data_IF_365699912120
#
_entry.id   IF_365699912120
#
_cell.length_a   1.000
_cell.length_b   1.000
_cell.length_c   1.000
_cell.angle_alpha   90.00
_cell.angle_beta   90.00
_cell.angle_gamma   90.00
#
_symmetry.space_group_name_H-M   'P 1'
#
loop_
_entity.id
_entity.type
_entity.pdbx_description
1 polymer ?
#
# COMPACT_ATOMS: atom_id res chain seq x y z
N UNK A 1 94.54 11.07 -9.07
CA UNK A 1 95.15 10.26 -7.60
C UNK A 1 93.64 10.38 -7.04
N UNK A 2 93.08 9.47 -6.34
CA UNK A 2 92.53 9.33 -5.04
C UNK A 2 91.43 9.89 -4.87
N UNK A 3 89.77 8.72 -4.91
CA UNK A 3 90.07 7.67 -4.60
C UNK A 3 88.56 8.06 -3.52
N UNK A 4 87.72 7.27 -3.06
CA UNK A 4 86.43 7.75 -2.22
C UNK A 4 85.38 6.42 -2.48
N UNK A 5 85.18 5.69 -1.69
CA UNK A 5 84.56 4.40 -1.11
C UNK A 5 83.23 5.35 -0.77
N UNK A 6 81.98 4.60 -1.22
CA UNK A 6 80.77 4.36 -0.62
C UNK A 6 80.18 3.70 0.36
N UNK A 7 79.28 3.76 1.23
CA UNK A 7 79.11 2.86 1.75
C UNK A 7 77.25 2.51 1.42
N UNK A 8 77.25 1.13 1.43
CA UNK A 8 76.38 0.26 1.21
C UNK A 8 75.32 0.50 2.60
N UNK A 9 73.99 0.67 1.82
CA UNK A 9 73.01 0.92 2.52
C UNK A 9 72.11 0.14 2.21
N UNK A 10 71.81 -1.21 2.63
CA UNK A 10 70.87 -2.30 2.26
C UNK A 10 69.50 -1.55 2.56
N UNK A 11 68.75 -1.26 1.83
CA UNK A 11 67.16 -1.03 1.56
C UNK A 11 66.22 -2.64 1.67
N UNK A 12 66.28 -3.27 2.97
CA UNK A 12 65.02 -4.17 3.05
C UNK A 12 63.79 -4.16 2.39
N UNK A 13 63.41 -4.19 1.50
CA UNK A 13 62.40 -4.13 0.46
C UNK A 13 61.32 -5.05 0.98
N UNK A 14 60.14 -4.41 1.82
CA UNK A 14 59.09 -5.53 1.69
C UNK A 14 58.47 -6.57 0.94
N UNK A 15 58.34 -7.99 0.97
CA UNK A 15 57.48 -7.87 -0.54
C UNK A 15 56.37 -7.69 -0.94
N UNK A 16 56.33 -7.01 -2.23
CA UNK A 16 55.22 -6.23 -2.91
C UNK A 16 53.84 -7.09 -2.79
N UNK A 17 54.09 -8.72 -2.80
CA UNK A 17 53.42 -9.52 -2.57
C UNK A 17 51.92 -9.46 -1.58
N UNK A 18 52.77 -9.13 0.09
CA UNK A 18 51.48 -9.02 1.30
C UNK A 18 50.82 -7.77 0.97
N UNK A 19 51.47 -6.77 0.14
CA UNK A 19 50.20 -5.10 0.11
C UNK A 19 49.15 -5.27 -0.36
N UNK A 20 49.32 -6.53 -1.63
CA UNK A 20 48.14 -6.55 -2.57
C UNK A 20 47.04 -8.08 -2.13
N UNK A 21 47.77 -8.65 -0.89
CA UNK A 21 46.99 -9.79 -0.53
C UNK A 21 45.91 -8.57 0.29
N UNK A 22 46.67 -7.62 1.03
CA UNK A 22 45.25 -6.96 2.10
C UNK A 22 45.01 -6.10 1.21
N UNK A 23 44.90 -5.53 0.45
CA UNK A 23 44.62 -4.90 -0.44
C UNK A 23 43.13 -5.67 -1.09
N UNK A 24 43.33 -6.70 -1.33
CA UNK A 24 42.26 -7.76 -1.49
C UNK A 24 41.28 -8.51 -0.90
N UNK A 25 41.61 -8.72 0.44
CA UNK A 25 40.95 -9.54 1.59
C UNK A 25 39.89 -7.99 2.04
N UNK A 26 40.43 -6.72 2.37
CA UNK A 26 39.92 -5.34 2.43
C UNK A 26 38.68 -5.07 1.58
N UNK A 27 39.36 -5.29 0.44
CA UNK A 27 37.69 -5.30 -0.94
C UNK A 27 36.74 -6.16 -1.18
N UNK A 28 37.56 -7.37 -0.48
CA UNK A 28 36.58 -8.76 -0.69
C UNK A 28 35.32 -8.58 1.01
N UNK A 29 36.06 -7.94 1.84
CA UNK A 29 34.82 -7.95 3.00
C UNK A 29 34.31 -6.98 2.73
N UNK A 30 34.27 -5.73 1.80
CA UNK A 30 33.20 -4.90 2.06
C UNK A 30 32.38 -4.79 0.81
N UNK A 31 32.29 -6.05 0.52
CA UNK A 31 31.39 -6.52 -0.89
C UNK A 31 30.41 -7.84 -0.41
N UNK A 32 30.22 -7.80 0.99
CA UNK A 32 29.16 -8.23 1.51
C UNK A 32 27.91 -7.09 1.89
N UNK A 33 27.63 -7.20 0.91
CA UNK A 33 26.37 -6.16 0.63
C UNK A 33 25.28 -6.78 1.06
N UNK A 34 24.69 -7.27 2.02
CA UNK A 34 23.51 -8.27 1.87
C UNK A 34 22.26 -7.60 1.19
N UNK A 35 21.95 -7.99 0.03
CA UNK A 35 20.97 -8.05 -0.24
C UNK A 35 19.87 -8.30 0.69
N UNK A 36 18.65 -7.50 1.21
CA UNK A 36 17.96 -7.53 1.99
C UNK A 36 17.05 -8.80 1.36
N UNK A 37 16.75 -9.84 1.93
CA UNK A 37 16.54 -10.95 1.10
C UNK A 37 15.15 -11.05 1.63
N UNK A 38 13.96 -10.16 0.41
CA UNK A 38 12.67 -10.40 0.64
C UNK A 38 12.08 -11.25 1.41
N UNK A 39 11.54 -10.68 2.39
CA UNK A 39 10.73 -11.67 3.42
C UNK A 39 10.03 -12.02 2.89
N UNK A 40 9.78 -13.36 2.47
CA UNK A 40 8.49 -14.13 1.96
C UNK A 40 7.59 -13.90 2.95
N UNK A 41 7.37 -13.48 4.13
CA UNK A 41 6.95 -13.19 5.19
C UNK A 41 5.57 -12.04 4.53
N UNK A 42 4.45 -11.94 4.98
CA UNK A 42 3.79 -10.70 4.88
C UNK A 42 4.24 -9.91 6.15
N UNK A 43 3.81 -8.45 5.89
CA UNK A 43 4.44 -7.83 6.89
C UNK A 43 3.38 -7.40 7.67
N UNK A 44 3.91 -7.51 8.83
CA UNK A 44 2.59 -7.05 10.51
C UNK A 44 1.39 -6.11 10.02
N UNK A 45 1.38 -5.10 9.11
CA UNK A 45 0.86 -4.81 8.55
C UNK A 45 -0.49 -5.17 7.65
N UNK A 46 0.20 -5.89 7.10
CA UNK A 46 -1.15 -7.22 6.38
C UNK A 46 -1.68 -7.90 6.80
N UNK A 47 -0.93 -9.02 7.71
CA UNK A 47 -1.45 -9.74 8.94
C UNK A 47 -2.64 -8.82 9.55
N UNK A 48 -2.64 -8.12 9.66
CA UNK A 48 -3.33 -6.97 10.35
C UNK A 48 -4.71 -7.00 9.49
N UNK A 49 -4.37 -6.28 8.62
CA UNK A 49 -5.63 -5.97 7.69
C UNK A 49 -6.00 -6.82 7.07
N UNK A 50 -5.61 -8.58 7.10
CA UNK A 50 -6.19 -9.62 6.53
C UNK A 50 -7.25 -9.99 8.50
N UNK A 51 -6.21 -9.87 9.29
CA UNK A 51 -7.62 -9.79 10.52
C UNK A 51 -8.71 -8.88 10.66
N UNK A 52 -8.49 -7.95 10.00
CA UNK A 52 -9.93 -7.41 10.03
C UNK A 52 -10.53 -7.25 8.84
N UNK A 53 -10.54 -8.47 8.15
CA UNK A 53 -10.86 -8.28 6.47
C UNK A 53 -11.40 -9.86 7.50
N UNK A 54 -11.43 -10.58 8.08
CA UNK A 54 -11.77 -12.36 8.89
C UNK A 54 -12.79 -11.89 9.70
N UNK A 55 -12.66 -10.64 10.79
CA UNK A 55 -13.03 -10.48 11.18
C UNK A 55 -14.20 -10.19 11.40
N UNK A 56 -14.31 -8.76 10.33
CA UNK A 56 -15.62 -8.59 9.55
C UNK A 56 -16.59 -9.52 9.01
N UNK A 57 -15.42 -10.10 7.74
CA UNK A 57 -16.43 -11.30 7.13
C UNK A 57 -17.09 -12.12 7.72
N UNK A 58 -16.57 -12.30 9.45
CA UNK A 58 -17.61 -13.64 10.53
C UNK A 58 -18.09 -12.45 11.13
N UNK A 59 -18.19 -11.22 11.15
CA UNK A 59 -19.47 -10.92 12.03
C UNK A 59 -20.63 -10.72 11.31
N UNK A 60 -20.95 -11.04 10.26
CA UNK A 60 -22.41 -10.85 9.41
C UNK A 60 -22.41 -9.52 8.78
N UNK A 61 -21.90 -8.87 9.23
CA UNK A 61 -22.17 -7.02 8.99
C UNK A 61 -21.82 -6.60 7.32
N UNK A 62 -21.15 -7.46 6.68
CA UNK A 62 -20.78 -7.47 5.58
C UNK A 62 -21.68 -7.95 4.33
N UNK A 63 -21.89 -7.17 3.31
CA UNK A 63 -23.09 -7.66 2.41
C UNK A 63 -22.45 -8.83 1.86
N UNK A 64 -23.06 -9.78 1.02
CA UNK A 64 -22.53 -10.44 0.42
C UNK A 64 -21.83 -10.43 -1.28
N UNK A 65 -22.25 -9.03 -1.67
CA UNK A 65 -21.93 -8.57 -2.89
C UNK A 65 -20.61 -7.95 -2.69
N UNK A 66 -20.19 -7.37 -1.54
CA UNK A 66 -18.70 -6.96 -1.41
C UNK A 66 -18.03 -8.01 -0.95
N UNK A 67 -18.17 -9.20 -0.68
CA UNK A 67 -17.42 -10.35 -0.45
C UNK A 67 -17.01 -10.89 -1.97
N UNK A 68 -18.18 -10.64 -3.02
CA UNK A 68 -18.08 -11.12 -4.14
C UNK A 68 -17.27 -10.50 -5.13
N UNK A 69 -17.58 -9.36 -4.83
CA UNK A 69 -16.36 -8.02 -5.61
C UNK A 69 -14.74 -8.22 -5.36
N UNK A 70 -14.43 -8.56 -3.70
CA UNK A 70 -12.86 -8.91 -3.05
C UNK A 70 -12.90 -10.37 -4.31
N UNK A 71 -13.44 -11.54 -4.06
CA UNK A 71 -13.18 -12.50 -5.07
C UNK A 71 -13.22 -12.30 -6.72
N UNK A 72 -13.95 -11.54 -7.03
CA UNK A 72 -14.12 -11.22 -8.99
C UNK A 72 -12.54 -10.15 -8.57
N UNK A 73 -11.89 -9.63 -7.82
CA UNK A 73 -10.95 -8.45 -7.88
C UNK A 73 -9.84 -9.30 -7.73
N UNK A 74 -9.61 -10.49 -7.20
CA UNK A 74 -8.49 -11.23 -6.84
C UNK A 74 -8.27 -11.91 -8.33
N UNK A 75 -9.55 -12.90 -8.73
CA UNK A 75 -9.45 -13.51 -10.29
C UNK A 75 -9.04 -12.24 -11.18
N UNK A 76 -9.44 -11.05 -11.46
CA UNK A 76 -9.82 -10.35 -12.46
C UNK A 76 -8.72 -9.87 -12.06
N UNK A 77 -7.75 -9.43 -11.33
CA UNK A 77 -6.02 -8.95 -11.38
C UNK A 77 -5.06 -9.84 -11.78
N UNK A 78 -5.36 -10.98 -10.98
CA UNK A 78 -4.32 -12.56 -12.15
C UNK A 78 -4.43 -12.40 -13.11
N UNK A 79 -5.79 -12.63 -14.26
CA UNK A 79 -6.13 -12.50 -15.81
C UNK A 79 -5.20 -11.19 -15.88
N UNK A 80 -5.37 -10.06 -16.01
CA UNK A 80 -4.93 -8.73 -16.35
C UNK A 80 -3.39 -8.77 -16.30
N UNK A 81 -2.60 -9.26 -15.09
CA UNK A 81 -1.49 -9.39 -14.87
C UNK A 81 -0.80 -10.68 -16.27
N UNK A 82 -1.51 -11.79 -16.31
CA UNK A 82 -1.29 -13.31 -17.45
C UNK A 82 -1.64 -12.39 -18.65
N UNK A 83 -2.18 -12.05 -18.75
CA UNK A 83 -2.56 -11.78 -20.59
C UNK A 83 -2.88 -10.40 -21.00
N UNK A 84 -2.89 -8.80 -19.88
CA UNK A 84 -3.07 -7.72 -20.41
C UNK A 84 -1.69 -7.28 -20.16
N UNK A 85 -1.28 -7.18 -18.60
CA UNK A 85 0.14 -6.39 -18.01
C UNK A 85 0.71 -7.40 -18.08
N UNK A 86 1.74 -8.38 -18.49
CA UNK A 86 2.51 -8.94 -17.97
C UNK A 86 4.03 -8.50 -17.32
N UNK A 87 4.43 -8.83 -15.96
CA UNK A 87 5.84 -8.50 -15.46
C UNK A 87 6.87 -8.50 -16.58
N UNK A 88 7.14 -7.31 -16.94
CA UNK A 88 8.33 -7.16 -17.66
C UNK A 88 10.24 -7.63 -17.30
N UNK A 89 9.83 -7.11 -16.07
CA UNK A 89 11.15 -7.48 -15.28
C UNK A 89 10.51 -7.88 -13.90
N UNK A 90 11.79 -8.54 -13.21
CA UNK A 90 11.66 -8.90 -11.94
C UNK A 90 12.07 -7.30 -11.44
N UNK A 91 11.06 -6.58 -10.40
CA UNK A 91 11.52 -5.73 -9.27
C UNK A 91 12.39 -4.84 -9.54
N UNK A 92 12.65 -4.14 -10.41
CA UNK A 92 12.79 -2.48 -10.06
C UNK A 92 11.96 -1.59 -9.18
N UNK A 93 12.60 -1.40 -8.14
CA UNK A 93 11.13 -1.04 -7.40
C UNK A 93 11.36 0.54 -8.06
N UNK A 94 10.81 0.68 -8.44
CA UNK A 94 10.19 2.31 -9.36
C UNK A 94 8.89 2.34 -8.98
N UNK A 95 9.60 3.89 -7.61
CA UNK A 95 8.63 4.42 -7.04
C UNK A 95 8.53 5.67 -7.90
N UNK A 96 7.08 5.27 -8.21
CA UNK A 96 5.84 6.77 -9.11
C UNK A 96 5.75 8.19 -8.63
N UNK A 97 5.84 8.00 -6.76
CA UNK A 97 6.32 9.93 -6.47
C UNK A 97 7.35 9.38 -5.27
N UNK A 98 8.02 10.49 -5.15
CA UNK A 98 9.06 10.63 -4.06
C UNK A 98 8.38 10.42 -3.10
N UNK A 99 8.97 8.94 -2.25
CA UNK A 99 8.36 9.13 -0.79
C UNK A 99 9.04 10.06 0.22
N UNK A 100 9.82 10.82 0.10
CA UNK A 100 10.38 12.66 0.64
C UNK A 100 9.34 13.43 0.73
N UNK A 101 7.84 12.93 -0.48
CA UNK A 101 7.17 14.39 -0.89
C UNK A 101 6.14 14.69 0.87
N UNK A 102 6.51 15.64 1.67
CA UNK A 102 5.92 16.06 2.46
C UNK A 102 4.26 16.31 2.23
N UNK A 103 3.83 16.69 1.12
CA UNK A 103 2.84 16.82 0.56
C UNK A 103 2.01 15.45 0.64
N UNK A 104 2.80 14.74 0.09
CA UNK A 104 2.17 13.00 -0.27
C UNK A 104 1.98 12.28 1.05
N UNK A 105 2.96 12.28 1.83
CA UNK A 105 3.08 11.90 3.13
C UNK A 105 1.71 12.59 4.22
N UNK A 106 1.18 13.91 3.90
CA UNK A 106 0.18 14.27 4.51
C UNK A 106 -1.58 14.39 3.68
N UNK A 107 -1.15 13.88 2.36
CA UNK A 107 -2.49 13.21 2.21
C UNK A 107 -2.44 12.01 2.14
N UNK A 108 -1.86 10.73 2.61
CA UNK A 108 -1.46 9.74 2.51
C UNK A 108 -2.45 9.95 4.56
N UNK A 109 -1.99 10.21 5.36
CA UNK A 109 -2.39 10.57 6.74
C UNK A 109 -3.16 10.85 6.74
N UNK A 110 -4.00 12.22 6.07
CA UNK A 110 -5.50 12.86 6.12
C UNK A 110 -6.37 11.36 5.39
N UNK A 111 -6.21 10.61 4.37
CA UNK A 111 -6.96 9.50 4.22
C UNK A 111 -6.96 8.81 5.87
N UNK A 112 -5.77 8.43 6.13
CA UNK A 112 -5.72 7.23 7.39
C UNK A 112 -6.51 7.65 8.26
N UNK A 113 -6.77 8.72 8.67
CA UNK A 113 -7.71 9.45 9.88
C UNK A 113 -9.07 9.42 9.34
N UNK A 114 -9.67 9.96 8.20
CA UNK A 114 -11.11 9.94 7.42
C UNK A 114 -11.38 8.65 6.92
N UNK A 115 -10.53 8.11 6.60
CA UNK A 115 -10.78 6.80 5.81
C UNK A 115 -10.74 5.36 6.74
N UNK A 116 -10.18 5.50 7.45
CA UNK A 116 -9.76 3.99 8.39
C UNK A 116 -10.09 4.49 9.96
N UNK A 117 -9.65 5.40 10.68
CA UNK A 117 -8.93 5.72 12.05
C UNK A 117 -10.64 6.44 12.64
N UNK A 118 -11.29 6.69 12.01
CA UNK A 118 -12.61 7.65 12.42
C UNK A 118 -13.95 6.71 12.25
N UNK A 119 -13.58 6.21 10.72
CA UNK A 119 -15.18 5.11 10.93
C UNK A 119 -14.96 3.83 12.20
N UNK A 120 -13.47 3.45 12.28
CA UNK A 120 -13.38 2.53 12.81
C UNK A 120 -13.88 3.14 14.02
N UNK A 121 -13.21 4.13 14.89
CA UNK A 121 -14.04 5.01 16.15
C UNK A 121 -15.63 5.18 16.39
N UNK A 122 -15.70 5.10 14.86
CA UNK A 122 -17.26 5.72 14.70
C UNK A 122 -17.82 4.05 15.05
N UNK A 123 -17.31 2.58 14.82
CA UNK A 123 -18.34 1.14 15.05
C UNK A 123 -17.93 1.24 16.43
N UNK A 124 -16.66 1.32 16.82
CA UNK A 124 -16.35 1.01 18.65
C UNK A 124 -17.48 1.77 19.22
N UNK A 125 -17.73 2.83 19.21
CA UNK A 125 -18.44 3.69 19.84
C UNK A 125 -20.04 3.59 19.43
N UNK A 126 -20.30 2.92 18.31
CA UNK A 126 -21.44 2.33 18.12
C UNK A 126 -21.85 1.07 18.75
N UNK A 127 -20.89 0.04 19.35
CA UNK A 127 -20.90 -1.24 20.15
C UNK A 127 -21.30 -1.24 21.54
N UNK A 128 -20.69 0.11 21.94
CA UNK A 128 -21.25 1.07 23.02
C UNK A 128 -22.96 1.29 23.41
N UNK A 129 -22.83 2.10 22.30
CA UNK A 129 -24.11 2.63 22.28
C UNK A 129 -25.56 2.05 21.68
N UNK A 130 -25.19 0.30 21.45
CA UNK A 130 -26.28 -0.52 20.97
C UNK A 130 -26.41 -0.11 19.68
N UNK A 131 -26.02 0.66 18.44
CA UNK A 131 -26.52 1.00 17.52
C UNK A 131 -26.17 -0.11 15.93
N UNK A 132 -26.81 -0.75 15.77
CA UNK A 132 -26.69 -2.46 15.08
C UNK A 132 -26.75 -1.79 14.14
N UNK A 133 -27.51 -0.58 13.29
CA UNK A 133 -27.38 -0.22 12.37
C UNK A 133 -26.39 0.89 11.83
N UNK A 134 -26.07 1.52 12.51
CA UNK A 134 -24.84 2.17 12.27
C UNK A 134 -23.61 1.77 12.14
N UNK A 135 -22.96 0.33 12.71
CA UNK A 135 -21.96 -0.56 12.52
C UNK A 135 -22.15 -0.98 11.45
N UNK A 136 -23.28 -1.56 10.93
CA UNK A 136 -23.71 -2.52 9.70
C UNK A 136 -23.66 -1.56 8.50
N UNK A 137 -23.76 -0.34 8.47
CA UNK A 137 -23.64 0.93 7.32
C UNK A 137 -22.50 1.39 7.20
N UNK A 138 -21.30 1.67 8.24
CA UNK A 138 -20.05 1.82 8.09
C UNK A 138 -19.50 0.61 8.11
N UNK A 139 -19.63 -0.48 8.55
CA UNK A 139 -18.69 -2.11 8.39
C UNK A 139 -18.38 -2.27 6.57
N UNK A 140 -18.61 -2.07 5.90
CA UNK A 140 -18.50 -1.98 4.57
C UNK A 140 -17.49 -1.10 4.06
N UNK A 141 -17.46 -0.28 4.23
CA UNK A 141 -16.17 0.86 3.85
C UNK A 141 -14.83 0.62 4.38
N UNK A 142 -14.87 0.18 5.61
CA UNK A 142 -13.71 -0.38 6.68
C UNK A 142 -12.99 -1.78 5.86
N UNK A 143 -13.82 -2.78 5.79
CA UNK A 143 -13.95 -4.02 5.17
C UNK A 143 -13.37 -3.77 4.00
N UNK A 144 -13.75 -3.04 2.61
CA UNK A 144 -13.10 -2.86 1.40
C UNK A 144 -11.53 -2.24 1.30
N UNK A 145 -11.37 -1.00 2.55
CA UNK A 145 -10.53 -0.57 2.88
C UNK A 145 -8.98 -1.47 3.23
N UNK A 146 -9.67 -2.55 3.91
CA UNK A 146 -8.87 -3.39 4.98
C UNK A 146 -8.34 -4.05 3.71
N UNK A 147 -9.45 -4.57 2.56
CA UNK A 147 -9.03 -5.36 1.42
C UNK A 147 -8.29 -5.27 0.49
N UNK A 148 -8.60 -3.76 0.34
CA UNK A 148 -7.83 -3.14 -0.87
C UNK A 148 -6.00 -3.36 -0.25
N UNK A 149 -5.82 -2.83 0.72
CA UNK A 149 -4.64 -2.52 1.89
C UNK A 149 -3.65 -4.11 1.76
N UNK A 150 -4.77 -4.88 1.90
CA UNK A 150 -4.18 -6.30 1.95
C UNK A 150 -3.81 -6.81 0.53
N UNK A 151 -4.78 -6.74 -0.93
CA UNK A 151 -4.38 -6.94 -2.00
C UNK A 151 -3.03 -5.77 -2.42
N UNK A 152 -3.24 -4.65 -1.82
CA UNK A 152 -1.83 -3.60 -2.40
C UNK A 152 -0.59 -4.60 -2.16
N UNK A 153 -0.39 -5.25 -0.71
CA UNK A 153 0.58 -5.98 -0.35
C UNK A 153 0.58 -7.21 -1.09
N UNK A 154 0.00 -8.25 -1.57
CA UNK A 154 -0.81 -9.37 -2.70
C UNK A 154 0.62 -8.69 -3.50
N UNK A 155 0.04 -8.19 -4.62
CA UNK A 155 0.00 -7.27 -5.58
C UNK A 155 1.80 -7.17 -5.60
N UNK A 156 2.00 -6.42 -4.49
CA UNK A 156 3.64 -5.75 -4.11
C UNK A 156 4.52 -7.12 -4.19
N UNK A 157 4.03 -8.16 -3.34
CA UNK A 157 5.13 -8.85 -2.77
C UNK A 157 5.19 -10.20 -3.73
N UNK A 158 3.81 -10.42 -4.77
CA UNK A 158 3.89 -11.34 -5.61
C UNK A 158 4.31 -10.92 -6.95
N UNK A 159 5.25 -9.63 -6.83
CA UNK A 159 5.88 -9.40 -8.21
C UNK A 159 5.30 -9.11 -9.39
N UNK A 160 4.12 -8.14 -8.90
CA UNK A 160 2.93 -7.79 -10.36
C UNK A 160 3.78 -7.04 -10.82
N UNK A 161 3.04 -6.63 -12.08
CA UNK A 161 3.39 -5.18 -12.71
C UNK A 161 2.52 -4.03 -12.05
N UNK A 162 3.31 -2.97 -12.39
CA UNK A 162 3.27 -1.60 -12.07
C UNK A 162 1.71 -1.46 -12.39
N UNK A 163 1.18 -1.70 -13.61
CA UNK A 163 -0.23 -1.10 -13.67
C UNK A 163 -1.12 -2.51 -12.78
N UNK A 164 -1.45 -3.39 -12.67
CA UNK A 164 -1.89 -4.32 -11.62
C UNK A 164 -2.14 -3.51 -10.75
N UNK A 165 -0.83 -3.38 -9.67
CA UNK A 165 -0.51 -2.29 -8.64
C UNK A 165 -1.19 -1.08 -8.57
N UNK A 166 -2.15 -0.24 -9.54
CA UNK A 166 -2.39 0.34 -9.27
C UNK A 166 -3.97 0.68 -9.84
N UNK A 167 -3.96 -0.67 -10.62
CA UNK A 167 -5.51 -1.06 -10.59
C UNK A 167 -6.27 -1.41 -9.41
N UNK A 168 -5.87 -2.12 -8.36
CA UNK A 168 -5.76 -2.53 -7.18
C UNK A 168 -6.91 -1.08 -6.55
N UNK A 169 -6.00 -0.21 -5.92
CA UNK A 169 -6.63 1.03 -5.14
C UNK A 169 -7.97 1.77 -6.12
N UNK A 170 -7.86 1.41 -7.53
CA UNK A 170 -8.68 2.13 -8.32
C UNK A 170 -9.72 1.29 -8.22
N UNK A 171 -10.07 0.12 -8.61
CA UNK A 171 -11.06 -1.30 -8.34
C UNK A 171 -11.76 -1.10 -6.57
N UNK A 172 -10.89 -1.21 -5.81
CA UNK A 172 -11.36 -1.29 -4.44
C UNK A 172 -12.33 0.69 -3.70
N UNK A 173 -11.54 1.61 -4.37
CA UNK A 173 -11.99 2.94 -4.38
C UNK A 173 -13.46 2.94 -4.92
N UNK A 174 -13.78 2.40 -6.32
CA UNK A 174 -14.67 2.66 -7.19
C UNK A 174 -15.92 2.09 -6.12
N UNK A 175 -15.52 0.75 -5.90
CA UNK A 175 -16.46 0.18 -5.19
C UNK A 175 -17.04 0.74 -3.99
N UNK A 176 -15.82 1.40 -3.01
CA UNK A 176 -16.37 1.95 -2.10
C UNK A 176 -17.28 3.00 -2.15
N UNK A 177 -17.14 3.87 -2.85
CA UNK A 177 -17.91 5.26 -2.84
C UNK A 177 -19.56 4.56 -3.09
N UNK A 178 -19.73 3.70 -3.79
CA UNK A 178 -21.04 3.15 -3.72
C UNK A 178 -21.62 2.42 -2.07
N UNK A 179 -20.30 1.67 -1.29
CA UNK A 179 -20.81 1.58 -0.22
C UNK A 179 -20.64 3.02 0.81
N UNK A 180 -20.28 3.84 0.92
CA UNK A 180 -20.54 5.09 1.20
C UNK A 180 -21.58 6.17 0.80
N UNK A 181 -22.42 5.78 -0.30
CA UNK A 181 -23.63 6.39 -0.96
C UNK A 181 -24.67 5.52 0.24
N UNK A 182 -24.28 4.65 0.22
CA UNK A 182 -25.45 3.63 1.05
C UNK A 182 -25.76 3.66 2.61
N UNK A 183 -23.68 4.20 3.35
CA UNK A 183 -24.14 4.65 4.36
C UNK A 183 -24.51 5.57 4.86
N UNK A 184 -24.36 6.64 3.66
CA UNK A 184 -24.60 7.91 3.86
C UNK A 184 -26.36 8.11 4.02
N UNK A 185 -26.89 7.37 3.36
CA UNK A 185 -28.46 7.38 2.98
C UNK A 185 -28.89 6.48 4.25
N UNK A 186 -28.66 5.39 4.75
CA UNK A 186 -28.45 5.11 5.91
C UNK A 186 -28.65 6.65 7.22
N UNK A 187 -27.30 6.88 7.48
CA UNK A 187 -27.58 7.80 8.12
C UNK A 187 -28.59 8.99 8.13
N UNK A 188 -29.01 8.98 6.78
CA UNK A 188 -29.96 10.10 6.88
C UNK A 188 -31.16 9.58 7.04
N UNK A 189 -31.14 8.20 6.65
CA UNK A 189 -33.26 7.73 7.06
C UNK A 189 -33.40 7.73 8.80
N UNK A 190 -32.33 7.63 8.95
CA UNK A 190 -32.08 7.66 11.08
C UNK A 190 -33.37 8.36 10.99
N UNK A 191 -33.16 9.45 10.71
CA UNK A 191 -34.17 10.92 10.88
C UNK A 191 -35.49 10.60 11.44
N UNK A 192 -36.24 9.51 10.53
CA UNK A 192 -37.66 9.00 10.53
C UNK A 192 -38.11 8.29 11.63
N UNK A 193 -36.98 7.73 12.59
CA UNK A 193 -37.29 6.34 13.16
C UNK A 193 -36.91 6.98 14.58
N UNK A 194 -38.13 7.02 15.20
CA UNK A 194 -38.05 7.47 17.04
C UNK A 194 -37.25 7.09 17.63
N UNK A 195 -36.42 6.20 17.28
CA UNK A 195 -35.65 4.91 18.07
C UNK A 195 -34.14 4.98 18.23
N UNK A 196 -33.42 5.41 17.22
CA UNK A 196 -32.35 6.14 16.94
C UNK A 196 -31.36 6.75 17.10
N UNK A 197 -30.69 6.19 18.17
CA UNK A 197 -29.36 6.35 18.88
C UNK A 197 -29.33 7.84 19.87
N UNK A 198 -28.03 8.75 20.04
CA UNK A 198 -28.17 9.39 20.80
C UNK A 198 -28.12 11.07 19.19
N UNK A 199 -28.90 11.75 19.41
CA UNK A 199 -28.73 13.08 18.60
C UNK A 199 -27.10 13.11 17.85
N UNK A 200 -25.99 13.15 18.92
CA UNK A 200 -24.82 13.68 18.77
C UNK A 200 -24.13 12.20 17.38
N UNK A 201 -24.47 10.74 17.99
CA UNK A 201 -24.33 9.95 17.19
C UNK A 201 -24.83 9.75 15.52
N UNK A 202 -25.59 10.62 15.30
CA UNK A 202 -26.39 10.72 14.07
C UNK A 202 -25.53 11.89 12.97
N UNK A 203 -25.17 13.13 14.21
CA UNK A 203 -24.89 13.82 13.27
C UNK A 203 -23.31 13.36 12.79
N UNK A 204 -22.22 12.76 13.62
CA UNK A 204 -20.84 12.11 13.64
C UNK A 204 -21.31 11.11 12.58
N UNK A 205 -22.24 10.52 12.62
CA UNK A 205 -22.04 9.53 11.94
C UNK A 205 -22.37 10.22 9.93
N UNK A 206 -23.19 11.10 9.89
CA UNK A 206 -23.97 12.16 8.91
C UNK A 206 -22.13 12.93 8.39
N UNK A 207 -21.49 13.35 9.18
CA UNK A 207 -20.38 13.91 8.95
C UNK A 207 -19.34 13.00 8.27
N UNK A 208 -19.19 11.88 9.03
CA UNK A 208 -18.01 11.00 8.69
C UNK A 208 -18.08 10.66 7.33
N UNK A 209 -19.23 9.88 7.14
CA UNK A 209 -19.90 9.85 5.88
C UNK A 209 -19.73 10.69 4.51
N UNK A 210 -19.94 11.59 4.55
CA UNK A 210 -20.20 12.96 3.99
C UNK A 210 -18.47 13.26 3.62
N UNK A 211 -17.66 13.26 4.66
CA UNK A 211 -16.10 13.81 4.19
C UNK A 211 -15.19 12.56 3.97
N UNK A 212 -15.58 11.07 4.04
CA UNK A 212 -15.60 9.92 3.72
C UNK A 212 -16.11 10.12 2.02
N UNK A 213 -17.35 10.57 1.60
CA UNK A 213 -17.67 10.27 0.24
C UNK A 213 -16.80 11.21 -0.46
N UNK A 214 -16.57 12.98 0.37
CA UNK A 214 -15.93 14.10 -0.68
C UNK A 214 -14.21 13.27 -0.52
N UNK A 215 -13.42 12.95 0.23
CA UNK A 215 -11.91 12.23 0.31
C UNK A 215 -12.03 11.59 -0.96
N UNK A 216 -13.03 10.28 -0.31
CA UNK A 216 -12.63 8.64 -1.96
C UNK A 216 -12.80 9.41 -2.82
N UNK A 217 -14.51 10.44 -3.79
CA UNK A 217 -14.41 10.95 -4.41
C UNK A 217 -12.98 11.63 -5.21
N UNK A 218 -12.41 12.33 -4.60
CA UNK A 218 -11.42 13.11 -4.81
C UNK A 218 -9.81 12.20 -4.91
N UNK A 219 -10.43 11.10 -4.31
CA UNK A 219 -8.95 10.33 -4.49
C UNK A 219 -9.22 9.64 -5.66
N UNK A 220 -10.35 9.12 -6.17
CA UNK A 220 -10.46 8.29 -7.27
C UNK A 220 -10.29 9.79 -8.58
N UNK A 221 -11.14 10.63 -8.64
CA UNK A 221 -11.51 11.05 -10.28
C UNK A 221 -10.70 12.20 -9.58
N UNK A 222 -9.82 13.26 -8.89
CA UNK A 222 -8.73 13.93 -8.81
C UNK A 222 -7.15 13.53 -8.79
N UNK A 223 -7.26 12.46 -8.24
CA UNK A 223 -5.84 11.64 -8.55
C UNK A 223 -5.73 10.53 -9.07
N UNK A 224 -6.14 9.25 -8.30
CA UNK A 224 -6.29 8.27 -9.26
C UNK A 224 -5.96 7.75 -10.49
N UNK A 225 -7.26 8.08 -10.92
CA UNK A 225 -7.63 8.29 -12.33
C UNK A 225 -6.51 8.95 -13.34
N UNK A 226 -6.42 10.67 -13.02
CA UNK A 226 -6.25 11.41 -13.68
C UNK A 226 -4.22 11.55 -13.91
N UNK A 227 -3.99 11.44 -12.85
CA UNK A 227 -2.51 11.25 -12.49
C UNK A 227 -1.90 10.53 -11.44
N UNK A 228 -2.32 9.32 -11.05
CA UNK A 228 -1.71 8.55 -11.61
C UNK A 228 -1.58 7.27 -11.92
N UNK A 229 -2.90 6.67 -12.64
CA UNK A 229 -2.85 5.73 -13.69
C UNK A 229 -2.12 6.27 -14.80
N UNK A 230 -2.22 7.37 -15.47
CA UNK A 230 -1.43 8.10 -16.90
C UNK A 230 0.26 8.10 -16.58
N UNK A 231 1.02 8.02 -15.21
CA UNK A 231 2.06 7.76 -15.04
C UNK A 231 2.42 6.71 -14.73
N UNK A 232 1.77 6.01 -14.28
CA UNK A 232 2.10 4.16 -14.58
C UNK A 232 1.90 3.80 -16.01
N UNK A 233 1.28 4.14 -16.42
CA UNK A 233 1.36 3.67 -17.75
C UNK A 233 2.28 3.72 -19.18
N UNK A 234 2.83 5.39 -18.44
CA UNK A 234 3.68 5.90 -19.37
C UNK A 234 5.01 5.31 -18.62
N UNK A 235 5.33 4.73 -17.03
CA UNK A 235 6.10 4.16 -16.69
C UNK A 235 6.27 2.79 -17.45
N UNK A 236 5.48 2.04 -17.49
CA UNK A 236 5.42 0.70 -17.81
C UNK A 236 5.66 0.31 -19.49
N UNK A 237 5.44 1.45 -20.40
CA UNK A 237 5.15 1.39 -21.83
C UNK A 237 6.96 2.28 -22.26
N UNK A 238 7.28 2.81 -21.25
CA UNK A 238 9.03 3.39 -21.28
C UNK A 238 9.88 2.47 -20.80
N UNK A 239 9.50 1.36 -20.26
CA UNK A 239 10.64 0.73 -20.27
C UNK A 239 10.81 -0.69 -21.38
N UNK A 240 12.37 -0.63 -20.80
CA UNK A 240 13.11 -1.43 -22.42
C UNK A 240 12.69 -2.56 -22.42
N UNK A 241 11.74 -3.00 -23.52
CA UNK A 241 11.28 -4.12 -23.58
C UNK A 241 12.83 -5.06 -24.28
N UNK A 242 13.67 -6.22 -23.28
CA UNK A 242 14.30 -7.21 -23.36
C UNK A 242 13.80 -7.28 -25.13
N UNK A 243 15.05 -7.58 -25.65
CA UNK A 243 14.42 -8.01 -27.08
C UNK A 243 14.88 -9.46 -27.33
N UNK A 244 14.49 -10.33 -27.08
CA UNK A 244 14.54 -11.78 -27.39
C UNK A 244 15.57 -12.02 -28.35
#
# INVERSE_FOLDING_TARGET
>A
MSGGVGPTGSDISLPREEQVHKEHEEHSLHKTITTPRKSRFPSFRHLNCLAVVIVLSASGMICPQDFAFVAFSVVYMLFLSKVVFPSLHPSKETTIFNPQNKMFALYIFIGAIIGLFAPIAYILDGIFEGDKEGIKAAAPHVFLLASQVFMEGVTFYGGFSIPIRAFVPIFYNSRRIFTIVDWLRSEINKVNEEHSGSARRIYVGRVLAVANMAFWCYNLFGFLLPVYLPRVFKLYYSAPKEKD
#
